data_IF_003385649199
#
_entry.id   IF_003385649199
#
_cell.length_a   1.000
_cell.length_b   1.000
_cell.length_c   1.000
_cell.angle_alpha   90.00
_cell.angle_beta   90.00
_cell.angle_gamma   90.00
#
_symmetry.space_group_name_H-M   'P 1'
#
loop_
_entity.id
_entity.type
_entity.pdbx_description
1 polymer ?
#
# COMPACT_ATOMS: atom_id res chain seq x y z
N UNK A 1 8.57 4.98 10.09
CA UNK A 1 8.12 4.92 8.43
C UNK A 1 6.72 5.08 8.64
N UNK A 2 6.35 5.85 7.60
CA UNK A 2 4.73 6.21 7.35
C UNK A 2 4.42 4.42 6.67
N UNK A 3 3.20 4.15 6.96
CA UNK A 3 2.63 3.58 6.35
C UNK A 3 0.93 4.25 5.53
N UNK A 4 0.71 4.08 4.49
CA UNK A 4 -0.16 4.38 4.10
C UNK A 4 -0.56 3.30 2.95
N UNK A 5 -2.37 3.25 3.57
CA UNK A 5 -2.92 2.24 2.55
C UNK A 5 -4.08 2.79 1.85
N UNK A 6 -3.67 1.95 0.36
CA UNK A 6 -4.54 2.60 -0.40
C UNK A 6 -5.77 1.82 -0.47
N UNK A 7 -6.91 2.08 -0.03
CA UNK A 7 -8.16 1.51 -0.23
C UNK A 7 -9.06 1.01 -1.66
N UNK A 8 -9.61 0.05 -1.42
CA UNK A 8 -10.67 -0.31 -2.66
C UNK A 8 -10.75 0.34 -3.49
N UNK A 9 -10.25 0.46 -4.73
CA UNK A 9 -10.41 1.80 -5.24
C UNK A 9 -11.94 1.48 -6.30
N UNK A 10 -12.71 0.74 -5.75
CA UNK A 10 -14.36 0.63 -6.34
C UNK A 10 -14.79 1.42 -6.37
N UNK A 11 -15.10 1.87 -5.05
CA UNK A 11 -16.57 2.72 -4.23
C UNK A 11 -16.26 2.77 -2.83
N UNK A 12 -16.03 4.16 -2.51
CA UNK A 12 -15.72 4.67 -1.57
C UNK A 12 -16.86 4.13 -0.22
N UNK A 13 -17.71 3.73 -0.71
CA UNK A 13 -18.83 2.92 0.68
C UNK A 13 -17.62 1.70 1.17
N UNK A 14 -17.15 1.09 0.13
CA UNK A 14 -16.94 -0.17 -0.37
C UNK A 14 -15.06 0.17 1.20
N UNK A 15 -14.66 1.29 0.67
CA UNK A 15 -13.52 1.77 1.39
C UNK A 15 -13.62 1.88 2.97
N UNK A 16 -14.97 2.35 3.20
CA UNK A 16 -15.55 2.77 4.76
C UNK A 16 -15.88 1.65 5.28
N UNK A 17 -16.48 0.26 4.61
CA UNK A 17 -16.82 -0.86 4.90
C UNK A 17 -15.87 -1.84 5.58
N UNK A 18 -14.84 -1.37 4.98
CA UNK A 18 -13.41 -2.03 5.00
C UNK A 18 -12.75 -1.44 6.70
N UNK A 19 -12.77 -0.14 7.06
CA UNK A 19 -12.28 0.37 7.61
C UNK A 19 -13.44 -0.11 9.14
N UNK A 20 -14.52 0.00 9.07
CA UNK A 20 -15.30 -0.28 9.82
C UNK A 20 -15.73 -1.58 10.47
N UNK A 21 -15.36 -2.48 9.61
CA UNK A 21 -15.24 -4.17 9.44
C UNK A 21 -14.15 -4.57 10.20
N UNK A 22 -13.10 -3.76 10.17
CA UNK A 22 -11.63 -4.94 10.40
C UNK A 22 -11.08 -3.86 11.99
N UNK A 23 -11.84 -2.58 11.91
CA UNK A 23 -11.40 -1.78 12.97
C UNK A 23 -9.51 -0.87 13.13
N UNK A 24 -9.64 -1.16 11.56
CA UNK A 24 -8.33 -0.62 11.40
C UNK A 24 -8.38 1.02 11.27
N UNK A 25 -7.44 1.25 12.59
CA UNK A 25 -6.89 2.92 12.50
C UNK A 25 -6.11 3.16 11.52
N UNK A 26 -4.87 2.35 11.65
CA UNK A 26 -3.72 2.95 11.28
C UNK A 26 -3.27 1.77 10.05
N UNK A 27 -2.69 1.99 8.91
CA UNK A 27 -2.01 3.23 8.50
C UNK A 27 -3.49 4.38 8.22
N UNK A 28 -2.83 5.68 7.69
CA UNK A 28 -4.14 6.31 6.74
C UNK A 28 -4.74 5.48 5.59
N UNK A 29 -5.62 5.88 5.19
CA UNK A 29 -6.13 4.92 3.83
C UNK A 29 -6.36 6.46 3.34
N UNK A 30 -5.83 6.06 1.96
CA UNK A 30 -6.23 6.63 0.56
C UNK A 30 -7.53 6.11 0.30
N UNK A 31 -8.61 6.93 -0.76
CA UNK A 31 -9.01 6.84 -1.72
C UNK A 31 -8.84 7.49 -3.02
N UNK A 32 -8.53 6.87 -4.18
CA UNK A 32 -8.14 7.58 -5.75
C UNK A 32 -8.64 6.52 -6.45
N UNK A 33 -10.69 7.34 -6.36
CA UNK A 33 -11.15 6.74 -7.75
C UNK A 33 -10.94 6.46 -8.94
N UNK A 34 -9.84 7.48 -9.63
CA UNK A 34 -9.59 7.86 -10.90
C UNK A 34 -8.74 6.87 -10.96
N UNK A 35 -7.86 5.81 -10.34
CA UNK A 35 -7.12 4.81 -10.89
C UNK A 35 -5.46 5.58 -11.50
N UNK A 36 -5.21 6.92 -11.13
CA UNK A 36 -4.22 7.52 -11.57
C UNK A 36 -3.15 6.91 -10.88
N UNK A 37 -3.03 6.65 -9.36
CA UNK A 37 -2.07 6.48 -8.74
C UNK A 37 -1.26 4.82 -9.03
N UNK A 38 -2.27 3.92 -8.87
CA UNK A 38 -1.79 2.42 -9.52
C UNK A 38 -1.02 2.20 -10.58
N UNK A 39 -1.37 3.49 -11.52
CA UNK A 39 -1.06 3.55 -12.69
C UNK A 39 0.48 4.09 -12.80
N UNK A 40 0.39 5.04 -11.68
CA UNK A 40 1.39 5.55 -11.25
C UNK A 40 2.81 4.53 -10.86
N UNK A 41 2.26 3.77 -9.85
CA UNK A 41 2.85 2.82 -9.68
C UNK A 41 3.17 1.75 -10.06
N UNK A 42 2.35 1.38 -11.35
CA UNK A 42 2.49 0.02 -11.61
C UNK A 42 1.53 -1.10 -11.24
N UNK A 43 0.88 -0.58 -9.98
CA UNK A 43 -0.16 -1.71 -9.29
C UNK A 43 -0.90 -2.01 -10.15
N UNK A 44 -0.97 -3.65 -10.70
CA UNK A 44 -1.60 -4.58 -11.97
C UNK A 44 -2.98 -5.22 -11.17
N UNK A 45 -2.22 -5.58 -9.87
CA UNK A 45 -3.61 -6.18 -9.48
C UNK A 45 -3.99 -5.90 -7.53
N UNK A 46 -4.73 -6.47 -7.03
CA UNK A 46 -4.67 -6.54 -5.51
C UNK A 46 -3.91 -7.81 -4.98
N UNK A 47 -3.54 -7.82 -3.82
CA UNK A 47 -2.69 -6.98 -3.49
C UNK A 47 -1.78 -6.85 -3.32
N UNK A 48 -1.03 -5.61 -3.38
CA UNK A 48 0.19 -5.23 -3.62
C UNK A 48 0.74 -4.15 -2.68
N UNK A 49 2.37 -4.07 -2.36
CA UNK A 49 2.72 -3.06 -1.62
C UNK A 49 4.52 -2.96 -2.10
N UNK A 50 4.70 -1.57 -1.64
CA UNK A 50 6.09 -1.03 -2.17
C UNK A 50 6.44 -0.19 -0.86
N UNK A 51 7.55 0.25 -0.69
CA UNK A 51 8.48 0.84 0.34
C UNK A 51 9.14 1.99 -0.98
N UNK A 52 8.77 3.29 -0.44
CA UNK A 52 9.06 4.76 -1.41
C UNK A 52 10.25 5.39 -0.07
N UNK A 53 11.36 5.83 -1.02
CA UNK A 53 12.56 6.16 -0.01
C UNK A 53 11.92 7.67 0.20
N UNK A 54 12.27 8.58 1.50
CA UNK A 54 11.82 10.00 1.99
C UNK A 54 11.85 10.77 1.20
N UNK A 55 13.37 10.63 0.35
CA UNK A 55 13.51 11.58 -0.83
C UNK A 55 12.40 11.37 -1.69
N UNK A 56 11.95 10.41 -2.36
CA UNK A 56 11.27 10.53 -3.27
C UNK A 56 11.71 9.87 -4.15
N UNK A 57 13.09 9.49 -4.62
CA UNK A 57 14.01 8.92 -5.28
C UNK A 57 14.13 8.32 -5.83
N UNK A 58 13.75 6.96 -4.97
CA UNK A 58 13.58 5.53 -4.84
C UNK A 58 12.53 4.85 -4.61
N UNK A 59 12.93 3.32 -4.65
CA UNK A 59 11.93 2.69 -3.83
C UNK A 59 11.80 1.24 -4.51
N UNK A 60 11.03 0.13 -3.58
CA UNK A 60 11.27 -0.80 -4.06
C UNK A 60 10.56 -1.48 -5.26
N UNK A 61 10.46 -2.73 -5.88
CA UNK A 61 9.78 -3.14 -6.68
C UNK A 61 7.97 -3.52 -5.89
N UNK A 62 7.35 -3.61 -6.54
CA UNK A 62 5.97 -4.34 -5.59
C UNK A 62 6.14 -5.31 -5.45
N UNK A 63 5.67 -5.84 -4.18
CA UNK A 63 5.69 -7.13 -3.61
C UNK A 63 3.95 -7.48 -3.44
N UNK A 64 3.93 -8.43 -4.07
CA UNK A 64 2.88 -9.13 -4.13
C UNK A 64 2.67 -10.07 -2.89
N UNK A 65 1.07 -10.13 -2.16
CA UNK A 65 0.71 -11.00 -0.95
C UNK A 65 1.35 -10.76 0.50
N UNK A 66 0.55 -11.23 1.56
CA UNK A 66 1.00 -10.69 3.17
C UNK A 66 1.50 -11.91 3.54
N UNK A 67 2.71 -12.44 3.56
CA UNK A 67 2.94 -13.16 4.29
C UNK A 67 4.51 -13.00 5.14
N UNK A 68 4.92 -14.11 5.76
CA UNK A 68 5.88 -13.58 6.44
C UNK A 68 7.55 -12.88 6.03
N UNK A 69 7.26 -13.58 4.63
CA UNK A 69 8.42 -13.66 3.31
C UNK A 69 8.68 -12.06 2.86
N UNK A 70 7.32 -11.96 2.49
CA UNK A 70 7.29 -10.48 2.16
C UNK A 70 7.45 -9.22 3.04
N UNK A 71 7.02 -9.56 4.68
CA UNK A 71 7.43 -9.05 5.84
C UNK A 71 8.85 -8.58 5.64
N UNK A 72 9.65 -9.59 5.60
CA UNK A 72 11.20 -9.93 5.83
C UNK A 72 11.71 -8.84 4.57
N UNK A 73 10.98 -8.94 3.22
CA UNK A 73 11.74 -8.22 2.23
C UNK A 73 11.28 -6.74 2.56
N UNK A 74 10.32 -6.50 3.11
CA UNK A 74 9.63 -4.95 3.21
C UNK A 74 11.13 -4.44 4.57
N UNK A 75 11.24 -5.21 5.55
CA UNK A 75 12.22 -5.33 6.76
C UNK A 75 13.55 -5.13 6.05
N UNK A 76 14.39 -5.91 4.86
CA UNK A 76 15.45 -5.77 4.82
C UNK A 76 15.75 -4.28 3.77
N UNK A 77 14.43 -4.30 2.88
CA UNK A 77 14.99 -3.30 2.02
C UNK A 77 14.76 -1.50 3.12
N UNK A 78 14.05 -1.42 4.06
CA UNK A 78 14.22 -0.48 4.91
C UNK A 78 15.24 -0.32 5.55
N UNK A 79 16.22 -1.60 6.19
CA UNK A 79 17.44 -1.54 6.48
C UNK A 79 18.12 -1.35 5.48
N UNK A 80 18.46 -1.06 4.40
CA UNK A 80 19.27 -0.83 3.26
C UNK A 80 19.51 0.64 3.08
N UNK A 81 18.19 1.63 3.27
CA UNK A 81 18.30 2.82 3.22
C UNK A 81 18.87 3.73 4.35
#
# INVERSE_FOLDING_TARGET
MQVIGMGAQDDFGQARDFLESTGVATPTMLWDPSFATWQAFGVQANSQMMVISPDLEGGSSLIYGFNDGQQQAILDFVAAM
#
